data_IF_617435871080
#
_entry.id   IF_617435871080
#
_cell.length_a   1.000
_cell.length_b   1.000
_cell.length_c   1.000
_cell.angle_alpha   90.00
_cell.angle_beta   90.00
_cell.angle_gamma   90.00
#
_symmetry.space_group_name_H-M   'P 1'
#
loop_
_entity.id
_entity.type
_entity.pdbx_description
1 polymer ?
#
# COMPACT_ATOMS: atom_id res chain seq x y z
N UNK A 1 -3.65 -2.88 9.01
CA UNK A 1 -3.60 -3.31 7.74
C UNK A 1 -5.30 -3.41 7.09
N UNK A 2 -5.29 -2.90 6.16
CA UNK A 2 -6.42 -2.58 5.14
C UNK A 2 -6.27 -2.33 4.15
N UNK A 3 -7.57 -2.47 3.62
CA UNK A 3 -8.07 -2.45 1.99
C UNK A 3 -9.19 -1.47 2.22
N UNK A 4 -9.15 0.24 2.02
CA UNK A 4 -10.18 0.82 2.23
C UNK A 4 -10.72 1.37 0.71
N UNK A 5 -12.45 0.96 0.84
CA UNK A 5 -13.09 1.13 -0.07
C UNK A 5 -13.81 2.67 0.18
N UNK A 6 -13.72 3.62 -0.85
CA UNK A 6 -13.65 4.97 -0.58
C UNK A 6 -14.57 5.04 -1.78
N UNK A 7 -16.20 4.81 -1.46
CA UNK A 7 -17.36 5.08 -2.92
C UNK A 7 -17.19 6.46 -3.43
N UNK A 8 -17.11 6.31 -4.50
CA UNK A 8 -17.40 7.93 -5.36
C UNK A 8 -18.46 8.75 -4.72
N UNK A 9 -17.93 9.85 -4.12
CA UNK A 9 -19.01 11.20 -3.75
C UNK A 9 -18.76 10.99 -2.17
N UNK A 10 -18.08 9.75 -1.81
CA UNK A 10 -18.59 9.79 0.08
C UNK A 10 -17.44 10.35 0.36
N UNK A 11 -17.58 10.74 1.69
CA UNK A 11 -16.83 11.62 2.83
C UNK A 11 -15.56 10.29 3.18
N UNK A 12 -14.64 10.77 3.71
CA UNK A 12 -14.16 9.78 4.60
C UNK A 12 -14.26 8.79 5.68
N UNK A 13 -14.33 7.89 5.53
CA UNK A 13 -14.40 6.93 6.81
C UNK A 13 -13.77 7.14 8.35
N UNK A 14 -14.32 7.21 9.05
CA UNK A 14 -13.26 7.34 10.24
C UNK A 14 -12.46 6.56 10.54
N UNK A 15 -12.32 5.52 10.15
CA UNK A 15 -11.04 4.78 9.56
C UNK A 15 -10.00 5.53 8.97
N UNK A 16 -10.50 5.62 7.77
CA UNK A 16 -9.45 6.52 6.89
C UNK A 16 -8.96 7.89 8.06
N UNK A 17 -9.64 8.14 8.67
CA UNK A 17 -9.05 9.90 9.40
C UNK A 17 -8.53 9.18 10.69
N UNK A 18 -8.31 8.31 11.23
CA UNK A 18 -7.59 7.76 11.91
C UNK A 18 -6.73 7.39 11.67
N UNK A 19 -5.89 6.87 10.55
CA UNK A 19 -5.11 6.60 9.75
C UNK A 19 -4.24 8.02 9.14
N UNK A 20 -4.90 9.18 8.79
CA UNK A 20 -4.26 10.06 8.30
C UNK A 20 -4.76 11.15 9.30
N UNK A 21 -4.66 11.33 10.08
CA UNK A 21 -5.20 12.29 11.54
C UNK A 21 -3.56 12.32 12.21
N UNK A 22 -2.85 10.85 12.16
CA UNK A 22 -1.79 10.83 12.58
C UNK A 22 -0.35 11.10 11.53
N UNK A 23 -0.81 11.11 10.67
CA UNK A 23 0.34 10.59 9.15
C UNK A 23 1.14 12.41 9.17
N UNK A 24 2.32 12.39 9.04
CA UNK A 24 3.12 13.55 8.79
C UNK A 24 3.39 12.64 7.15
N UNK A 25 2.60 13.41 6.43
CA UNK A 25 2.93 12.91 5.06
C UNK A 25 4.59 13.79 4.35
N UNK A 26 5.43 12.85 4.27
CA UNK A 26 6.94 12.97 4.12
C UNK A 26 6.83 13.13 2.97
N UNK A 27 6.34 11.90 2.13
CA UNK A 27 6.51 12.03 0.23
C UNK A 27 5.68 11.65 -0.23
N UNK A 28 5.38 12.20 -1.76
CA UNK A 28 4.20 11.52 -2.20
C UNK A 28 4.50 11.43 -4.01
N UNK A 29 4.42 10.34 -4.11
CA UNK A 29 4.97 9.80 -5.97
C UNK A 29 3.74 9.44 -6.76
N UNK A 30 3.85 9.25 -7.69
CA UNK A 30 2.91 9.01 -9.10
C UNK A 30 3.31 7.60 -9.43
N UNK A 31 2.57 6.05 -9.85
CA UNK A 31 3.42 5.59 -10.63
C UNK A 31 2.42 4.96 -11.38
N UNK A 32 2.76 4.47 -12.60
CA UNK A 32 2.14 4.04 -13.54
C UNK A 32 2.73 2.21 -14.08
N UNK A 33 2.22 1.62 -13.36
CA UNK A 33 2.57 -0.20 -14.30
C UNK A 33 1.87 -0.53 -15.61
N UNK A 34 2.67 -1.44 -15.94
CA UNK A 34 1.82 -2.04 -16.69
C UNK A 34 1.17 -3.79 -16.28
N UNK A 35 0.22 -3.63 -17.36
CA UNK A 35 -0.53 -5.20 -16.61
C UNK A 35 0.72 -6.02 -16.65
N UNK A 36 0.07 -7.43 -15.76
CA UNK A 36 1.53 -8.74 -15.09
C UNK A 36 2.64 -8.28 -14.85
N UNK A 37 2.85 -6.85 -14.36
CA UNK A 37 4.01 -6.92 -13.62
C UNK A 37 4.70 -7.13 -12.83
N UNK A 38 5.51 -8.22 -12.02
CA UNK A 38 5.40 -9.32 -10.98
C UNK A 38 4.81 -8.30 -9.48
N UNK A 39 4.45 -8.69 -8.84
CA UNK A 39 4.58 -8.77 -7.68
C UNK A 39 5.69 -9.35 -6.94
N UNK A 40 6.95 -7.96 -6.42
CA UNK A 40 8.00 -8.58 -5.09
C UNK A 40 7.60 -8.37 -3.97
N UNK A 41 7.08 -9.53 -3.23
CA UNK A 41 6.81 -8.82 -1.92
C UNK A 41 8.23 -8.21 -1.14
N UNK A 42 7.49 -7.23 -0.28
CA UNK A 42 9.18 -6.37 0.80
C UNK A 42 8.15 -5.69 1.57
N UNK A 43 8.72 -5.34 2.46
CA UNK A 43 8.65 -4.29 3.61
C UNK A 43 9.65 -3.39 3.51
N UNK A 44 8.89 -2.35 4.24
CA UNK A 44 9.18 -1.07 5.22
C UNK A 44 9.33 -0.76 6.55
N UNK A 45 10.60 0.08 6.98
CA UNK A 45 10.49 0.33 8.53
C UNK A 45 9.96 1.59 8.24
N UNK A 46 8.85 1.94 7.37
CA UNK A 46 7.81 3.00 7.96
C UNK A 46 6.32 2.59 7.09
N UNK A 47 5.64 3.40 7.67
CA UNK A 47 4.19 3.10 7.15
C UNK A 47 3.57 3.81 5.58
N UNK A 48 3.39 3.22 4.70
CA UNK A 48 3.03 3.10 3.63
C UNK A 48 1.84 2.85 2.74
N UNK A 49 1.41 4.04 2.14
CA UNK A 49 -0.18 4.21 1.75
C UNK A 49 0.16 4.24 -0.28
N UNK A 50 -1.00 3.65 -0.85
CA UNK A 50 -1.10 3.79 -2.38
C UNK A 50 -3.11 3.71 -2.21
N UNK A 51 -2.49 4.80 -3.24
CA UNK A 51 -4.43 5.40 -3.42
C UNK A 51 -4.59 4.49 -4.86
N UNK A 52 -5.60 3.80 -5.40
CA UNK A 52 -4.89 4.00 -6.91
C UNK A 52 -6.62 4.68 -7.75
N UNK A 53 -5.78 4.83 -8.49
CA UNK A 53 -6.89 6.16 -9.96
C UNK A 53 -7.41 5.34 -10.76
N UNK A 54 -6.50 4.57 -11.47
CA UNK A 54 -6.89 3.95 -12.37
C UNK A 54 -6.54 2.71 -12.94
N UNK A 55 -7.06 1.76 -13.67
CA UNK A 55 -6.85 0.38 -13.37
C UNK A 55 -7.01 -0.60 -12.25
N UNK A 56 -6.85 -1.82 -13.06
CA UNK A 56 -7.19 -2.95 -11.61
C UNK A 56 -6.03 -3.78 -11.27
N UNK A 57 -5.72 -4.19 -9.78
CA UNK A 57 -4.67 -4.99 -9.17
C UNK A 57 -4.75 -5.28 -8.22
N UNK A 58 -4.10 -6.60 -7.90
CA UNK A 58 -4.09 -7.81 -6.97
C UNK A 58 -3.16 -7.47 -5.70
N UNK A 59 -3.58 -7.14 -4.91
CA UNK A 59 -2.50 -6.46 -3.98
C UNK A 59 -2.36 -8.07 -2.69
N UNK A 60 -0.70 -7.96 -2.51
CA UNK A 60 -0.79 -8.93 -1.60
C UNK A 60 -0.28 -9.06 -0.22
N UNK A 61 -0.76 -8.93 1.06
CA UNK A 61 0.04 -8.99 2.55
C UNK A 61 0.24 -10.25 2.53
N UNK A 62 1.47 -9.90 3.16
CA UNK A 62 2.18 -11.42 4.16
C UNK A 62 2.12 -10.74 5.37
N UNK A 63 1.79 -11.36 6.96
CA UNK A 63 2.29 -10.87 7.90
C UNK A 63 3.60 -11.59 8.25
N UNK A 64 4.11 -11.34 9.36
CA UNK A 64 5.39 -11.89 9.81
C UNK A 64 5.17 -13.86 10.36
N UNK A 65 3.84 -14.28 10.78
CA UNK A 65 3.86 -15.29 11.11
C UNK A 65 3.67 -16.29 9.46
N UNK A 66 3.90 -15.39 8.37
CA UNK A 66 3.90 -16.40 6.98
C UNK A 66 2.19 -16.11 6.41
N UNK A 67 1.18 -15.86 7.28
CA UNK A 67 -0.21 -15.73 6.61
C UNK A 67 -0.09 -14.70 5.25
N UNK A 68 -0.96 -14.98 4.54
CA UNK A 68 -0.70 -14.16 3.22
C UNK A 68 -2.65 -13.95 2.91
N UNK A 69 -3.04 -12.70 2.15
CA UNK A 69 -4.05 -12.07 2.47
C UNK A 69 -4.26 -11.73 1.07
N UNK A 70 -4.98 -11.78 -0.23
CA UNK A 70 -5.06 -10.72 -1.30
C UNK A 70 -6.24 -10.43 -1.17
N UNK A 71 -6.14 -9.28 -1.85
CA UNK A 71 -7.23 -8.29 -1.97
C UNK A 71 -7.42 -7.66 -3.65
N UNK A 72 -8.48 -7.41 -4.79
CA UNK A 72 -8.97 -6.97 -5.53
C UNK A 72 -8.86 -5.55 -5.11
N UNK A 73 -8.26 -4.87 -6.28
CA UNK A 73 -8.27 -3.16 -5.88
C UNK A 73 -8.60 -2.37 -7.47
N UNK A 74 -9.37 -1.71 -7.06
CA UNK A 74 -10.15 -0.85 -7.91
C UNK A 74 -10.25 0.55 -7.70
N UNK A 75 -10.17 1.42 -8.78
CA UNK A 75 -9.67 2.93 -8.93
C UNK A 75 -10.57 3.79 -7.32
N UNK A 76 -10.25 4.18 -7.01
CA UNK A 76 -10.26 4.91 -5.27
C UNK A 76 -10.17 3.37 -4.37
N UNK A 77 -9.60 2.93 -3.91
CA UNK A 77 -9.43 2.02 -3.10
C UNK A 77 -8.01 2.72 -2.32
N UNK A 78 -8.07 2.79 -1.27
CA UNK A 78 -6.97 2.57 -0.38
C UNK A 78 -5.95 1.44 0.09
N UNK A 79 -4.89 1.35 0.15
CA UNK A 79 -4.58 0.33 0.54
C UNK A 79 -3.43 0.80 1.52
N UNK A 80 -3.42 0.20 2.92
CA UNK A 80 -2.39 0.71 3.99
C UNK A 80 -1.68 -0.04 4.16
N UNK A 81 -0.27 -0.16 4.22
CA UNK A 81 0.56 -1.12 4.40
C UNK A 81 1.72 -0.44 5.61
N UNK A 82 1.09 -0.74 6.95
CA UNK A 82 1.46 -0.74 8.51
C UNK A 82 3.06 -1.17 7.91
N UNK A 83 4.38 -0.21 8.51
CA UNK A 83 5.90 -1.21 8.70
C UNK A 83 5.76 -2.30 9.33
N UNK A 84 7.07 -2.85 8.96
CA UNK A 84 6.86 -4.46 9.25
C UNK A 84 6.55 -5.58 7.72
N UNK A 85 4.72 -4.78 7.20
CA UNK A 85 4.45 -5.98 6.62
C UNK A 85 4.49 -5.87 5.43
N UNK A 86 5.01 -7.08 5.11
CA UNK A 86 5.36 -7.16 3.58
C UNK A 86 4.26 -7.14 2.44
N UNK A 87 4.18 -6.56 1.43
CA UNK A 87 3.29 -6.05 0.69
C UNK A 87 3.69 -6.07 -0.90
N UNK A 88 2.74 -6.21 -2.27
CA UNK A 88 3.15 -6.46 -3.10
C UNK A 88 1.98 -6.28 -4.12
N UNK A 89 2.25 -5.74 -5.18
CA UNK A 89 0.99 -6.01 -5.97
C UNK A 89 1.32 -6.32 -7.66
N UNK A 90 -0.12 -6.91 -8.12
CA UNK A 90 0.27 -7.19 -9.98
C UNK A 90 -1.03 -6.77 -10.38
N UNK A 91 -0.38 -5.52 -11.28
CA UNK A 91 -1.78 -5.50 -12.00
C UNK A 91 -2.40 -6.36 -13.36
N UNK A 92 -3.46 -5.96 -13.26
CA UNK A 92 -4.60 -6.74 -14.45
C UNK A 92 -4.62 -5.99 -15.34
N UNK A 93 -4.73 -4.36 -15.42
CA UNK A 93 -4.77 -3.46 -16.27
C UNK A 93 -3.33 -2.52 -16.14
N UNK A 94 -3.26 -1.61 -16.87
CA UNK A 94 -2.66 -0.41 -16.88
C UNK A 94 -3.10 0.19 -15.47
N UNK A 95 -2.15 0.25 -14.67
CA UNK A 95 -2.45 1.00 -13.21
C UNK A 95 -1.74 1.92 -12.70
N UNK A 96 -2.71 3.24 -12.16
CA UNK A 96 -1.84 4.16 -11.83
C UNK A 96 -2.37 4.68 -10.42
N UNK A 97 -1.30 4.65 -9.79
CA UNK A 97 -1.63 4.93 -8.32
C UNK A 97 -0.81 6.25 -7.50
N UNK A 98 -1.39 6.47 -6.90
CA UNK A 98 -0.61 8.00 -5.69
C UNK A 98 0.30 7.18 -4.42
N UNK A 99 1.79 6.76 -4.05
CA UNK A 99 2.32 6.22 -2.96
C UNK A 99 2.17 7.35 -2.53
N UNK A 100 2.38 7.73 -0.65
CA UNK A 100 2.73 8.18 -0.04
C UNK A 100 3.02 7.65 1.31
N UNK A 101 3.95 8.20 1.73
CA UNK A 101 4.87 7.36 3.13
C UNK A 101 4.57 8.67 4.36
N UNK A 102 4.23 7.83 5.69
CA UNK A 102 4.40 8.84 6.70
C UNK A 102 5.99 8.97 7.13
N UNK A 103 5.76 9.54 8.37
CA UNK A 103 7.20 9.28 9.07
C UNK A 103 8.09 8.63 8.91
N UNK A 104 9.36 8.90 8.82
CA UNK A 104 10.32 8.08 8.68
C UNK A 104 10.85 8.28 10.33
N UNK A 105 11.31 7.38 11.16
CA UNK A 105 11.50 7.42 12.40
C UNK A 105 13.17 7.93 11.88
N UNK A 106 13.53 8.29 13.24
CA UNK A 106 15.52 8.35 12.98
C UNK A 106 15.88 6.85 13.42
N UNK A 107 16.65 6.33 12.78
CA UNK A 107 17.53 5.16 12.71
C UNK A 107 16.95 4.17 12.10
N UNK A 108 15.36 4.50 11.72
CA UNK A 108 14.67 3.27 10.38
C UNK A 108 15.24 2.90 9.31
N UNK A 109 15.62 2.15 8.92
CA UNK A 109 15.84 1.93 7.52
C UNK A 109 15.30 2.04 5.96
N UNK A 110 15.73 2.93 5.30
CA UNK A 110 14.77 3.14 4.24
C UNK A 110 15.17 2.15 3.01
N UNK A 111 14.19 1.88 2.47
CA UNK A 111 14.28 1.26 1.22
C UNK A 111 13.34 -0.17 1.22
N UNK A 112 13.61 -1.04 0.48
CA UNK A 112 12.98 -2.46 0.17
C UNK A 112 13.22 -3.33 1.15
N UNK A 113 13.32 -3.74 1.60
CA UNK A 113 13.46 -5.50 3.15
C UNK A 113 12.61 -6.60 2.61
N UNK A 114 13.26 -7.31 2.46
CA UNK A 114 12.86 -8.77 2.58
C UNK A 114 13.38 -9.77 3.54
N UNK A 115 12.01 -10.45 4.08
CA UNK A 115 11.98 -11.63 4.67
C UNK A 115 13.31 -12.69 4.32
N UNK A 116 13.68 -13.05 4.94
CA UNK A 116 14.24 -14.38 4.45
C UNK A 116 13.41 -16.09 4.90
N UNK A 117 13.37 -16.97 4.90
CA UNK A 117 12.86 -18.15 4.62
C UNK A 117 11.72 -18.20 4.47
N UNK A 118 10.26 -16.88 4.13
CA UNK A 118 9.34 -16.96 3.47
C UNK A 118 9.04 -16.99 2.20
#
# INVERSE_FOLDING_TARGET
MCVIKLGKGQRMSRELYAILDEVDIVSIHQFTLPPETPAELHYHDFDEYWLFIEGTTTVTLRLADGTKSQYDVVPGDLVATPKGVEHGHTPRTVTKYIQFTGKIRPGAKPGHLKRRGL
#
